data_IF_195365706831
#
_entry.id   IF_195365706831
#
_cell.length_a   1.000
_cell.length_b   1.000
_cell.length_c   1.000
_cell.angle_alpha   90.00
_cell.angle_beta   90.00
_cell.angle_gamma   90.00
#
_symmetry.space_group_name_H-M   'P 1'
#
loop_
_entity.id
_entity.type
_entity.pdbx_description
1 polymer ?
#
# COMPACT_ATOMS: atom_id res chain seq x y z
N UNK A 1 -13.67 23.14 23.73
CA UNK A 1 -12.42 23.70 24.06
C UNK A 1 -12.19 24.56 22.62
N UNK A 2 -11.82 25.80 21.62
CA UNK A 2 -11.52 26.35 21.38
C UNK A 2 -9.97 25.30 20.77
N UNK A 3 -10.40 25.16 19.50
CA UNK A 3 -8.97 24.72 18.57
C UNK A 3 -7.53 25.70 19.07
N UNK A 4 -6.03 24.70 19.57
CA UNK A 4 -4.99 25.70 19.68
C UNK A 4 -4.98 26.60 18.69
N UNK A 5 -4.56 27.83 18.96
CA UNK A 5 -3.88 28.69 18.28
C UNK A 5 -2.93 28.41 16.88
N UNK A 6 -2.88 27.97 15.38
CA UNK A 6 -1.68 27.26 15.29
C UNK A 6 -0.09 27.86 15.15
N UNK A 7 0.41 27.39 15.70
CA UNK A 7 2.26 28.02 15.99
C UNK A 7 2.05 28.17 14.49
N UNK A 8 2.75 29.79 14.49
CA UNK A 8 2.85 29.96 13.23
C UNK A 8 4.36 29.68 12.90
N UNK A 9 4.47 28.80 11.75
CA UNK A 9 5.14 27.73 10.81
C UNK A 9 5.37 26.72 10.16
N UNK A 10 4.13 25.89 10.31
CA UNK A 10 3.87 24.57 9.21
C UNK A 10 2.66 24.78 8.94
N UNK A 11 3.28 25.18 7.25
CA UNK A 11 1.85 25.11 6.37
C UNK A 11 0.66 23.72 5.77
N UNK A 12 0.96 22.65 6.72
CA UNK A 12 0.10 21.56 6.56
C UNK A 12 0.18 20.73 7.45
N UNK A 13 -1.08 19.22 7.13
CA UNK A 13 -1.27 18.63 8.09
C UNK A 13 0.24 17.81 8.36
N UNK A 14 0.49 17.15 9.15
CA UNK A 14 1.48 16.11 9.94
C UNK A 14 1.02 14.74 8.80
N UNK A 15 1.54 14.27 7.85
CA UNK A 15 1.33 12.92 7.64
C UNK A 15 1.89 11.62 8.29
N UNK A 16 1.19 10.70 8.92
CA UNK A 16 1.61 9.84 9.79
C UNK A 16 0.92 8.47 9.20
N UNK A 17 1.77 7.99 8.64
CA UNK A 17 1.65 6.64 8.23
C UNK A 17 2.06 5.44 9.76
N UNK A 18 1.04 4.01 9.61
CA UNK A 18 1.23 3.36 10.62
C UNK A 18 1.38 2.00 9.51
N UNK A 19 2.27 1.20 9.88
CA UNK A 19 2.91 -0.39 9.41
C UNK A 19 3.23 -1.36 10.22
N UNK A 20 2.72 -2.44 9.57
CA UNK A 20 3.08 -3.61 10.61
C UNK A 20 1.99 -5.09 10.05
N UNK A 21 2.13 -6.35 10.22
CA UNK A 21 2.41 -7.35 9.71
C UNK A 21 0.61 -7.27 10.05
N UNK A 22 -0.35 -8.02 9.52
CA UNK A 22 -1.61 -8.33 9.17
C UNK A 22 -2.12 -8.89 10.76
N UNK A 23 -2.85 -8.57 11.11
CA UNK A 23 -4.09 -8.50 12.45
C UNK A 23 -2.89 -8.30 14.17
N UNK A 24 -1.70 -7.78 13.50
CA UNK A 24 -1.03 -6.88 14.74
C UNK A 24 -1.31 -5.91 15.34
N UNK A 25 -2.81 -5.49 15.18
CA UNK A 25 -3.62 -4.64 15.48
C UNK A 25 -3.52 -2.82 15.52
N UNK A 26 -2.88 -2.84 14.46
CA UNK A 26 -2.73 -1.45 13.67
C UNK A 26 -3.90 -1.01 13.94
N UNK A 27 -5.06 -0.83 13.10
CA UNK A 27 -6.81 -0.47 13.46
C UNK A 27 -6.59 0.32 14.73
N UNK A 28 -6.79 -0.81 15.65
CA UNK A 28 -6.69 -0.44 17.29
C UNK A 28 -5.63 0.72 17.55
N UNK A 29 -4.79 0.57 17.23
CA UNK A 29 -3.69 1.21 17.61
C UNK A 29 -4.04 2.89 16.71
N UNK A 30 -4.52 3.34 15.94
CA UNK A 30 -4.51 4.03 15.08
C UNK A 30 -5.53 4.83 15.36
N UNK A 31 -6.60 4.01 15.77
CA UNK A 31 -8.13 4.43 16.30
C UNK A 31 -7.57 5.08 17.60
N UNK A 32 -6.60 4.65 18.90
CA UNK A 32 -6.47 5.22 19.89
C UNK A 32 -5.42 6.17 20.05
N UNK A 33 -4.54 6.02 18.76
CA UNK A 33 -3.56 7.25 18.92
C UNK A 33 -4.13 8.58 18.28
N UNK A 34 -5.17 8.66 17.48
CA UNK A 34 -6.30 9.35 16.42
C UNK A 34 -6.89 10.16 17.39
N UNK A 35 -7.65 9.13 18.53
CA UNK A 35 -8.52 9.56 19.49
C UNK A 35 -7.90 10.94 20.61
N UNK A 36 -6.71 10.27 20.94
CA UNK A 36 -5.60 10.80 21.83
C UNK A 36 -5.01 12.22 21.09
N UNK A 37 -4.83 12.07 20.17
CA UNK A 37 -4.59 13.60 19.38
C UNK A 37 -5.77 14.20 19.35
N UNK A 38 -6.93 14.05 19.12
CA UNK A 38 -8.04 15.28 18.61
C UNK A 38 -8.22 15.59 20.15
N UNK A 39 -8.04 14.83 21.52
CA UNK A 39 -8.11 15.18 22.45
C UNK A 39 -7.31 15.90 22.81
N UNK A 40 -6.21 16.10 22.90
CA UNK A 40 -5.25 17.46 23.00
C UNK A 40 -5.35 18.15 21.93
N UNK A 41 -6.79 18.25 21.73
CA UNK A 41 -7.37 19.71 20.47
C UNK A 41 -6.82 19.62 19.52
N UNK A 42 -6.17 18.84 18.54
CA UNK A 42 -5.78 18.82 17.21
C UNK A 42 -7.23 18.10 16.05
N UNK A 43 -7.07 18.65 14.91
CA UNK A 43 -7.93 18.17 13.88
C UNK A 43 -7.53 16.74 13.39
N UNK A 44 -7.74 16.02 13.27
CA UNK A 44 -7.47 14.37 12.82
C UNK A 44 -8.05 13.71 12.29
N UNK A 45 -7.49 13.23 10.79
CA UNK A 45 -7.83 12.30 10.24
C UNK A 45 -7.47 11.45 10.11
N UNK A 46 -8.54 10.02 10.71
CA UNK A 46 -7.71 8.83 10.05
C UNK A 46 -8.31 8.34 8.75
N UNK A 47 -7.31 7.43 8.13
CA UNK A 47 -7.42 6.77 6.97
C UNK A 47 -7.34 5.29 6.97
N UNK A 48 -8.34 4.76 6.63
CA UNK A 48 -7.65 3.20 6.05
C UNK A 48 -7.45 3.14 5.08
N UNK A 49 -5.78 2.61 5.06
CA UNK A 49 -5.51 2.08 3.38
C UNK A 49 -5.12 0.65 4.03
N UNK A 50 -6.21 -0.16 3.94
CA UNK A 50 -6.43 -1.43 3.99
C UNK A 50 -7.66 -2.33 3.09
N UNK A 51 -7.27 -3.09 2.18
CA UNK A 51 -8.92 -3.70 1.25
C UNK A 51 -9.65 -4.22 2.35
N UNK A 52 -9.05 -4.78 3.31
CA UNK A 52 -9.77 -5.10 4.59
C UNK A 52 -10.71 -4.13 5.25
N UNK A 53 -11.06 -2.60 4.89
CA UNK A 53 -11.54 -1.77 5.34
C UNK A 53 -12.74 -1.64 6.89
N UNK A 54 -11.52 -1.85 7.31
CA UNK A 54 -12.59 -1.81 8.73
C UNK A 54 -11.51 -1.26 9.93
N UNK A 55 -10.94 -0.27 9.25
CA UNK A 55 -9.57 0.61 9.90
C UNK A 55 -10.57 1.68 11.18
N UNK A 56 -11.56 2.45 10.72
CA UNK A 56 -12.78 3.22 11.40
C UNK A 56 -13.40 2.69 12.03
N UNK A 57 -13.86 1.37 11.75
CA UNK A 57 -14.98 0.83 12.53
C UNK A 57 -15.31 1.29 14.37
N UNK A 58 -14.18 0.95 14.85
CA UNK A 58 -13.99 1.22 16.21
C UNK A 58 -14.13 2.75 16.49
N UNK A 59 -13.74 3.71 15.71
CA UNK A 59 -13.68 5.44 15.93
C UNK A 59 -14.95 5.80 15.66
N UNK A 60 -15.52 5.04 14.88
CA UNK A 60 -17.24 5.31 14.55
C UNK A 60 -18.03 4.07 15.17
N UNK A 61 -17.96 3.76 16.59
CA UNK A 61 -18.62 3.03 17.87
C UNK A 61 -19.07 1.75 16.85
N UNK A 62 -18.80 0.75 15.79
CA UNK A 62 -18.64 -0.35 15.37
C UNK A 62 -19.89 -0.02 13.93
N UNK A 63 -20.13 1.32 13.14
CA UNK A 63 -20.12 1.71 11.90
C UNK A 63 -19.27 1.49 11.22
N UNK A 64 -19.42 0.61 10.17
CA UNK A 64 -18.52 0.31 9.15
C UNK A 64 -19.29 1.30 7.67
N UNK A 65 -17.60 2.11 7.17
CA UNK A 65 -17.79 2.94 6.54
C UNK A 65 -17.66 2.46 5.33
N UNK A 66 -18.45 3.57 3.93
CA UNK A 66 -18.38 2.76 2.93
C UNK A 66 -16.99 3.03 2.51
N UNK A 67 -16.71 2.22 1.45
CA UNK A 67 -15.29 3.22 0.91
C UNK A 67 -15.44 3.81 -0.16
N UNK A 68 -13.95 4.60 -0.26
CA UNK A 68 -13.84 5.71 -1.49
C UNK A 68 -14.19 5.03 -2.88
N UNK A 69 -13.42 3.55 -2.89
CA UNK A 69 -13.57 3.23 -4.44
C UNK A 69 -15.13 2.78 -4.22
N UNK A 70 -16.05 2.33 -3.37
CA UNK A 70 -17.46 2.10 -3.46
C UNK A 70 -18.25 3.12 -3.65
N UNK A 71 -18.12 4.44 -3.17
CA UNK A 71 -19.11 5.64 -3.02
C UNK A 71 -18.77 6.22 -4.60
N UNK A 72 -17.06 6.08 -4.93
CA UNK A 72 -16.87 6.58 -6.49
C UNK A 72 -17.44 5.71 -7.55
N UNK A 73 -17.68 4.39 -7.39
CA UNK A 73 -18.45 3.66 -8.39
C UNK A 73 -20.22 4.14 -8.77
N UNK A 74 -20.22 4.08 -7.12
CA UNK A 74 -21.85 4.64 -7.27
C UNK A 74 -22.34 5.89 -7.87
N UNK A 75 -21.10 7.15 -8.07
CA UNK A 75 -21.50 8.26 -8.18
C UNK A 75 -21.10 8.48 -10.16
N UNK A 76 -20.18 7.31 -10.27
CA UNK A 76 -19.57 6.93 -11.98
C UNK A 76 -20.63 6.68 -12.65
N UNK A 77 -21.71 5.40 -11.96
CA UNK A 77 -22.63 4.32 -12.66
C UNK A 77 -24.18 5.45 -12.90
N UNK A 78 -24.16 6.50 -12.03
CA UNK A 78 -25.01 7.64 -11.99
C UNK A 78 -24.74 8.43 -13.43
N UNK A 79 -23.17 8.27 -13.92
CA UNK A 79 -22.72 9.36 -14.76
C UNK A 79 -23.02 11.17 -13.87
N UNK A 80 -22.56 11.04 -12.09
CA UNK A 80 -22.26 11.93 -11.90
C UNK A 80 -20.93 12.74 -11.10
N UNK A 81 -19.74 12.11 -11.89
CA UNK A 81 -18.68 11.13 -11.47
C UNK A 81 -18.12 13.45 -10.92
N UNK A 82 -18.48 14.55 -11.64
CA UNK A 82 -18.14 15.54 -11.39
C UNK A 82 -18.75 16.40 -10.07
N UNK A 83 -20.17 15.31 -9.38
CA UNK A 83 -20.44 15.85 -8.21
C UNK A 83 -19.88 15.55 -6.73
N UNK A 84 -19.33 14.54 -7.14
CA UNK A 84 -18.22 13.86 -6.00
C UNK A 84 -17.29 14.43 -5.32
N UNK A 85 -16.79 14.91 -4.10
CA UNK A 85 -16.79 15.97 -3.39
C UNK A 85 -16.20 15.15 -2.27
N UNK A 86 -15.55 15.71 -1.63
CA UNK A 86 -14.75 15.16 -0.15
C UNK A 86 -16.18 14.41 0.98
N UNK A 87 -17.36 15.22 0.99
CA UNK A 87 -17.81 15.27 1.80
C UNK A 87 -18.95 13.85 1.75
N UNK A 88 -18.69 13.20 1.03
CA UNK A 88 -18.83 11.93 0.38
C UNK A 88 -18.15 10.73 0.72
N UNK A 89 -17.23 10.89 1.27
CA UNK A 89 -16.15 10.01 1.69
C UNK A 89 -15.37 10.17 2.73
N UNK A 90 -15.26 11.31 3.29
CA UNK A 90 -14.63 11.82 4.54
C UNK A 90 -16.14 12.20 5.55
N UNK A 91 -16.31 11.30 6.57
CA UNK A 91 -16.86 10.83 7.72
C UNK A 91 -16.43 11.69 9.20
N UNK A 92 -17.40 12.41 9.90
CA UNK A 92 -17.00 13.09 11.24
C UNK A 92 -17.95 12.15 12.35
N UNK A 93 -17.26 11.82 13.50
CA UNK A 93 -18.14 11.62 14.49
C UNK A 93 -16.97 12.27 16.22
N UNK A 94 -17.91 11.94 16.94
CA UNK A 94 -17.54 12.70 18.54
C UNK A 94 -16.87 11.62 19.16
N UNK A 95 -16.41 11.58 19.99
CA UNK A 95 -15.64 10.91 20.66
C UNK A 95 -15.43 10.81 22.18
N UNK A 96 -15.68 10.19 23.29
CA UNK A 96 -15.69 10.20 24.70
C UNK A 96 -16.44 11.38 24.92
N UNK A 97 -17.67 10.89 25.07
CA UNK A 97 -18.78 11.77 24.92
C UNK A 97 -19.41 13.12 24.41
N UNK A 98 -18.42 12.74 23.75
CA UNK A 98 -18.83 15.03 23.12
C UNK A 98 -17.68 15.59 23.18
N UNK A 99 -16.39 14.80 23.89
CA UNK A 99 -14.91 15.84 23.94
C UNK A 99 -14.35 16.42 23.00
N UNK A 100 -14.46 15.74 21.77
CA UNK A 100 -13.91 16.02 20.56
C UNK A 100 -14.32 15.32 19.47
N UNK A 101 -13.77 15.89 18.38
CA UNK A 101 -14.77 15.56 17.07
C UNK A 101 -13.51 15.13 16.27
N UNK A 102 -13.43 14.09 15.61
CA UNK A 102 -12.50 13.02 14.58
C UNK A 102 -12.98 13.08 13.33
N UNK A 103 -12.50 12.58 12.74
CA UNK A 103 -13.09 12.81 10.87
C UNK A 103 -12.44 11.12 10.64
N UNK A 104 -13.09 10.71 9.33
CA UNK A 104 -12.51 9.24 9.33
C UNK A 104 -13.25 8.78 7.37
N UNK A 105 -12.23 7.63 7.37
CA UNK A 105 -12.30 7.86 5.81
C UNK A 105 -11.79 6.72 5.17
N UNK A 106 -12.64 5.09 4.89
CA UNK A 106 -11.52 4.23 4.14
C UNK A 106 -11.43 4.40 2.70
N UNK A 107 -10.46 4.53 2.42
CA UNK A 107 -10.04 4.33 0.99
C UNK A 107 -10.49 2.84 0.25
N UNK A 108 -10.25 1.71 0.96
CA UNK A 108 -10.69 0.37 0.67
C UNK A 108 -9.80 -0.24 -0.45
N UNK A 109 -10.34 -1.35 -0.75
CA UNK A 109 -9.60 -1.97 -2.17
C UNK A 109 -10.23 -2.87 -2.98
N UNK A 110 -9.89 -2.86 -3.99
CA UNK A 110 -10.96 -3.84 -5.25
C UNK A 110 -11.40 -5.22 -4.22
N UNK A 111 -12.57 -5.64 -4.65
CA UNK A 111 -13.02 -7.03 -4.31
C UNK A 111 -12.42 -7.68 -4.29
N UNK A 112 -12.49 -8.72 -2.94
CA UNK A 112 -11.42 -9.96 -2.63
C UNK A 112 -11.24 -10.71 -3.84
N UNK A 113 -10.34 -11.41 -4.07
CA UNK A 113 -9.56 -12.01 -5.38
C UNK A 113 -9.82 -11.63 -6.84
N UNK A 114 -10.02 -9.99 -6.30
CA UNK A 114 -9.98 -9.16 -8.07
C UNK A 114 -9.14 -8.04 -8.06
N UNK A 115 -8.84 -7.39 -9.06
CA UNK A 115 -8.27 -5.94 -8.85
C UNK A 115 -6.65 -6.01 -8.73
N UNK A 116 -6.12 -5.07 -8.24
CA UNK A 116 -4.83 -4.59 -7.19
C UNK A 116 -5.03 -3.84 -6.02
N UNK A 117 -4.72 -4.25 -5.68
CA UNK A 117 -4.96 -3.38 -4.00
C UNK A 117 -4.39 -2.32 -3.48
N UNK A 118 -2.80 -2.00 -4.37
CA UNK A 118 -2.02 -1.29 -4.78
C UNK A 118 -2.78 0.09 -5.38
N UNK A 119 -3.38 -0.40 -6.44
CA UNK A 119 -3.98 0.70 -7.15
C UNK A 119 -5.29 0.78 -6.64
N UNK A 120 -5.63 0.53 -5.99
CA UNK A 120 -6.99 1.37 -5.16
C UNK A 120 -7.19 2.29 -4.20
N UNK A 121 -5.44 1.92 -3.53
CA UNK A 121 -4.93 2.59 -2.62
C UNK A 121 -4.26 3.85 -3.72
N UNK A 122 -3.32 3.91 -4.68
CA UNK A 122 -3.17 5.09 -5.15
C UNK A 122 -4.02 5.82 -5.59
N UNK A 123 -5.19 5.27 -6.24
CA UNK A 123 -6.63 6.21 -6.58
C UNK A 123 -7.28 6.47 -5.95
N UNK A 124 -7.23 6.07 -4.70
CA UNK A 124 -8.17 6.85 -3.31
C UNK A 124 -6.84 8.60 -3.09
N UNK A 125 -5.68 8.48 -3.08
CA UNK A 125 -5.06 9.09 -2.40
C UNK A 125 -5.13 10.21 -3.70
N UNK A 126 -5.13 9.78 -4.98
CA UNK A 126 -5.23 11.17 -5.86
C UNK A 126 -6.39 11.74 -6.18
N UNK A 127 -7.71 10.58 -5.50
CA UNK A 127 -8.82 11.92 -5.40
C UNK A 127 -9.00 12.22 -4.20
N UNK A 128 -8.28 12.02 -2.83
CA UNK A 128 -8.15 13.36 -2.06
C UNK A 128 -7.55 14.28 -2.42
N UNK A 129 -6.55 13.96 -2.84
CA UNK A 129 -5.12 15.27 -3.59
C UNK A 129 -6.76 16.19 -4.43
N UNK A 130 -7.16 15.87 -5.52
CA UNK A 130 -8.36 16.31 -6.19
C UNK A 130 -9.07 17.14 -5.35
N UNK A 131 -9.74 16.58 -3.84
CA UNK A 131 -10.28 17.11 -3.24
C UNK A 131 -9.80 17.81 -2.09
N UNK A 132 -8.43 18.56 -2.25
CA UNK A 132 -7.67 19.44 -1.69
C UNK A 132 -7.34 19.11 -0.31
N UNK A 133 -6.63 17.71 -0.45
CA UNK A 133 -6.44 17.12 1.19
C UNK A 133 -5.46 18.22 1.74
N UNK A 134 -4.48 18.79 0.85
CA UNK A 134 -3.40 19.60 1.22
C UNK A 134 -4.01 20.69 2.08
N UNK A 135 -4.90 21.45 1.85
CA UNK A 135 -5.61 22.55 1.68
C UNK A 135 -6.84 22.54 3.01
N UNK A 136 -7.16 21.41 3.61
CA UNK A 136 -7.76 21.16 4.75
C UNK A 136 -7.14 21.54 5.64
N UNK A 137 -7.55 22.18 6.80
CA UNK A 137 -7.70 22.59 8.25
C UNK A 137 -7.06 21.28 9.44
N UNK A 138 -6.38 20.39 8.42
CA UNK A 138 -6.11 19.52 9.70
C UNK A 138 -4.60 19.76 10.09
N UNK A 139 -4.75 18.98 11.67
CA UNK A 139 -3.13 19.05 12.27
C UNK A 139 -2.86 17.56 11.74
N UNK A 140 -3.56 16.31 11.76
CA UNK A 140 -2.48 15.02 11.31
C UNK A 140 -3.94 14.51 10.33
N UNK A 141 -2.77 13.56 9.56
CA UNK A 141 -3.44 12.72 8.58
C UNK A 141 -3.06 11.34 9.30
N UNK A 142 -3.42 10.49 9.57
CA UNK A 142 -2.74 8.94 10.47
C UNK A 142 -3.51 7.83 9.55
N UNK A 143 -2.60 7.20 8.94
CA UNK A 143 -3.13 6.34 7.49
C UNK A 143 -2.41 4.96 7.99
N UNK A 144 -3.54 4.09 8.48
CA UNK A 144 -3.23 2.66 8.40
C UNK A 144 -3.14 1.70 7.34
N UNK A 145 -2.01 1.33 7.22
CA UNK A 145 -1.37 0.32 5.90
C UNK A 145 -1.29 -1.00 6.24
N UNK A 146 -1.87 -1.75 5.21
CA UNK A 146 -1.73 -2.90 4.90
C UNK A 146 0.18 -3.39 5.27
N UNK A 147 0.87 -3.73 5.98
CA UNK A 147 2.20 -4.42 5.99
C UNK A 147 2.81 -5.31 5.77
N UNK A 148 2.16 -6.55 5.47
CA UNK A 148 2.73 -7.63 5.10
C UNK A 148 3.21 -7.61 3.95
N UNK A 149 2.95 -6.66 3.25
CA UNK A 149 3.48 -6.08 1.70
C UNK A 149 4.10 -4.93 1.80
N UNK A 150 5.44 -4.25 0.92
CA UNK A 150 5.68 -3.06 0.89
C UNK A 150 6.19 -3.06 -0.65
N UNK A 151 5.16 -3.14 -1.12
CA UNK A 151 5.61 -3.02 -2.85
C UNK A 151 4.40 -2.55 -3.23
N UNK A 152 4.67 -2.04 -4.41
CA UNK A 152 3.78 -1.37 -5.36
C UNK A 152 3.03 -0.24 -4.67
N UNK A 153 1.50 -0.07 -5.03
CA UNK A 153 0.78 0.74 -4.08
C UNK A 153 1.04 0.54 -2.60
N UNK A 154 1.43 0.08 -2.20
CA UNK A 154 1.57 -0.17 -0.47
C UNK A 154 2.64 0.49 0.08
N UNK A 155 3.43 0.31 -0.82
CA UNK A 155 4.82 1.38 -0.80
C UNK A 155 4.67 2.72 -1.40
N UNK A 156 3.40 3.39 -1.79
CA UNK A 156 3.44 4.78 -2.15
C UNK A 156 3.52 6.15 -0.63
N UNK A 157 2.85 5.43 0.33
CA UNK A 157 3.39 6.22 1.48
C UNK A 157 4.81 6.50 1.49
N UNK A 158 5.81 5.60 1.59
CA UNK A 158 7.48 5.73 1.77
C UNK A 158 7.76 6.65 0.18
N UNK A 159 7.33 6.01 -1.00
CA UNK A 159 8.06 5.84 -2.29
C UNK A 159 7.67 7.06 -3.07
N UNK A 160 6.45 7.66 -2.94
CA UNK A 160 5.78 9.14 -3.34
C UNK A 160 6.19 10.12 -1.69
N UNK A 161 6.72 9.94 -0.81
CA UNK A 161 6.92 10.67 0.45
C UNK A 161 5.48 11.41 0.76
N UNK A 162 4.74 10.57 0.89
CA UNK A 162 3.23 11.12 1.14
C UNK A 162 3.14 11.13 2.75
N UNK A 163 4.01 10.20 3.75
CA UNK A 163 4.15 10.32 4.43
C UNK A 163 5.03 10.80 4.55
N UNK A 164 5.06 11.59 5.80
CA UNK A 164 6.97 12.43 6.82
C UNK A 164 7.22 11.61 7.26
N UNK A 165 6.50 11.03 8.83
CA UNK A 165 6.66 10.15 9.43
C UNK A 165 6.01 9.06 9.35
N UNK A 166 6.56 7.61 10.03
CA UNK A 166 6.43 6.08 10.09
C UNK A 166 6.58 5.34 10.91
N UNK A 167 5.12 4.88 11.84
CA UNK A 167 5.71 3.89 13.39
C UNK A 167 5.64 2.62 12.35
N UNK A 168 5.98 2.14 12.62
CA UNK A 168 6.05 0.30 12.75
C UNK A 168 5.84 -0.25 13.88
N UNK A 169 4.32 -1.30 13.90
CA UNK A 169 3.81 -1.78 14.63
C UNK A 169 4.35 -3.55 14.69
N UNK A 170 4.65 -4.36 15.98
CA UNK A 170 5.53 -5.35 15.95
C UNK A 170 4.85 -6.09 17.19
N UNK A 171 5.51 -7.37 17.59
CA UNK A 171 5.17 -7.91 18.82
C UNK A 171 6.61 -8.77 18.48
N UNK A 172 6.31 -9.59 20.03
CA UNK A 172 7.72 -10.31 19.92
C UNK A 172 7.87 -11.18 19.16
N UNK A 173 7.21 -11.38 18.58
CA UNK A 173 6.95 -13.13 17.57
C UNK A 173 8.01 -12.45 16.38
N UNK A 174 8.53 -14.10 15.55
CA UNK A 174 9.64 -13.53 14.27
C UNK A 174 8.95 -12.99 13.45
N UNK A 175 7.62 -13.45 12.99
CA UNK A 175 6.98 -13.20 11.87
C UNK A 175 6.28 -11.81 11.74
N UNK A 176 6.08 -10.60 13.20
CA UNK A 176 5.40 -9.89 12.91
C UNK A 176 7.24 -8.81 13.01
N UNK A 177 8.07 -9.24 13.62
CA UNK A 177 9.64 -8.80 13.73
C UNK A 177 10.07 -8.45 12.24
N UNK A 178 9.74 -10.04 11.54
CA UNK A 178 10.32 -10.01 10.48
C UNK A 178 9.27 -9.11 8.96
N UNK A 179 8.60 -8.75 9.36
CA UNK A 179 7.53 -7.71 8.49
C UNK A 179 8.18 -6.21 8.84
N UNK A 180 8.43 -6.08 10.32
CA UNK A 180 8.98 -5.14 11.13
C UNK A 180 10.27 -4.44 9.94
N UNK A 181 10.89 -5.96 9.86
CA UNK A 181 12.75 -5.69 9.56
C UNK A 181 12.41 -5.00 7.64
N UNK A 182 11.36 -5.74 7.20
CA UNK A 182 11.22 -5.55 5.52
C UNK A 182 10.42 -4.20 5.28
N UNK A 183 10.02 -3.71 6.32
CA UNK A 183 9.06 -1.75 6.42
C UNK A 183 10.37 -1.22 6.63
N UNK A 184 11.33 -1.38 7.43
CA UNK A 184 12.86 -0.38 7.34
C UNK A 184 13.49 -0.58 6.69
N UNK A 185 14.03 -2.33 5.73
CA UNK A 185 14.72 -1.63 4.48
C UNK A 185 13.98 -1.37 3.43
N UNK A 186 12.85 -1.13 3.40
CA UNK A 186 11.93 -0.51 2.32
C UNK A 186 12.18 0.77 2.46
N UNK A 187 11.75 1.53 3.64
CA UNK A 187 11.52 2.89 4.48
C UNK A 187 13.48 3.43 4.05
N UNK A 188 14.58 2.99 4.57
CA UNK A 188 15.27 3.33 4.21
C UNK A 188 16.34 3.02 2.52
N UNK A 189 15.39 2.40 1.66
CA UNK A 189 15.91 2.20 0.42
C UNK A 189 15.56 3.07 -0.24
N UNK A 190 13.82 3.87 0.30
CA UNK A 190 13.27 4.88 -0.68
C UNK A 190 13.92 6.57 -0.05
N UNK A 191 14.57 6.59 1.29
CA UNK A 191 15.47 7.37 1.62
C UNK A 191 17.02 7.59 0.97
N UNK A 192 17.22 6.10 0.66
CA UNK A 192 18.81 6.67 0.00
C UNK A 192 18.37 7.04 -1.55
N UNK A 193 17.30 7.11 -2.38
CA UNK A 193 16.30 7.46 -3.35
C UNK A 193 16.34 8.72 -3.42
N UNK A 194 16.54 9.73 -2.51
CA UNK A 194 16.11 11.03 -1.77
C UNK A 194 14.48 11.22 -1.50
N UNK A 195 13.89 10.35 -0.82
CA UNK A 195 12.55 10.29 -0.32
C UNK A 195 12.92 10.99 1.09
N UNK A 196 11.80 11.64 1.48
CA UNK A 196 11.71 12.55 3.01
C UNK A 196 11.04 11.71 3.99
N UNK A 197 10.49 10.53 3.59
CA UNK A 197 10.00 9.69 4.88
C UNK A 197 10.82 9.26 5.82
N UNK A 198 10.72 9.37 7.25
CA UNK A 198 11.64 9.21 8.07
C UNK A 198 10.56 7.88 8.76
N UNK A 199 11.20 6.82 9.74
CA UNK A 199 10.77 6.02 10.45
C UNK A 199 10.54 6.55 11.94
N UNK A 200 10.17 6.81 12.92
CA UNK A 200 10.21 7.01 13.83
C UNK A 200 10.38 6.64 15.28
N UNK A 201 10.24 5.26 14.89
CA UNK A 201 10.30 4.20 16.00
C UNK A 201 9.18 3.03 16.03
N UNK A 202 9.46 2.28 16.53
CA UNK A 202 8.44 1.57 16.88
C UNK A 202 7.08 1.11 18.09
N UNK A 203 6.54 0.34 17.53
CA UNK A 203 5.20 0.31 18.75
C UNK A 203 5.34 -1.01 18.97
N UNK A 204 5.47 -2.08 20.36
CA UNK A 204 5.54 -3.21 20.60
C UNK A 204 4.37 -3.10 21.34
N UNK A 205 3.07 -3.94 20.09
CA UNK A 205 1.54 -4.40 20.82
C UNK A 205 2.05 -5.87 21.01
N UNK A 206 0.77 -5.94 22.08
CA UNK A 206 0.73 -7.30 22.40
C UNK A 206 1.95 -7.73 23.31
N UNK A 207 2.92 -7.02 23.94
CA UNK A 207 3.84 -7.18 24.84
C UNK A 207 3.51 -8.38 25.65
N UNK A 208 4.24 -9.66 25.77
CA UNK A 208 4.63 -10.46 26.29
C UNK A 208 5.67 -10.10 27.45
N UNK A 209 6.50 -9.70 27.27
CA UNK A 209 7.48 -9.21 28.14
C UNK A 209 8.74 -9.77 28.22
N UNK A 210 8.95 -10.53 26.90
CA UNK A 210 10.38 -11.43 26.76
C UNK A 210 11.10 -10.26 26.03
N UNK A 211 11.08 -8.73 25.54
CA UNK A 211 11.76 -8.12 25.05
C UNK A 211 12.69 -7.97 23.81
N UNK A 212 12.14 -9.21 23.38
CA UNK A 212 12.78 -9.59 21.67
C UNK A 212 12.45 -8.23 20.59
N UNK A 213 11.41 -7.32 20.91
CA UNK A 213 11.27 -6.53 20.04
C UNK A 213 12.16 -5.35 20.09
N UNK A 214 12.49 -5.11 21.70
CA UNK A 214 13.44 -4.02 22.26
C UNK A 214 15.04 -4.75 21.37
N UNK A 215 15.34 -5.86 21.45
CA UNK A 215 16.84 -6.16 21.11
C UNK A 215 16.62 -6.16 19.64
N UNK A 216 15.96 -6.30 19.09
CA UNK A 216 15.52 -6.26 17.71
C UNK A 216 15.76 -4.40 17.20
N UNK A 217 14.76 -3.71 18.09
CA UNK A 217 15.00 -2.30 17.85
C UNK A 217 16.29 -1.50 18.14
N UNK A 218 17.10 -2.08 19.04
CA UNK A 218 18.44 -1.83 18.93
C UNK A 218 19.24 -2.16 18.07
N UNK A 219 19.08 -3.16 17.77
CA UNK A 219 19.94 -4.01 16.52
C UNK A 219 20.10 -2.91 15.12
N UNK A 220 18.77 -2.38 15.17
CA UNK A 220 18.14 -2.05 13.91
C UNK A 220 18.78 -0.41 13.90
N UNK A 221 18.66 -0.05 15.04
CA UNK A 221 19.32 1.61 15.58
C UNK A 221 17.47 2.36 15.51
N UNK A 222 16.11 1.57 15.89
CA UNK A 222 15.43 2.35 15.74
C UNK A 222 14.87 2.52 17.68
N UNK A 223 14.29 3.49 17.45
CA UNK A 223 13.41 3.54 19.15
C UNK A 223 12.36 2.76 19.92
N UNK A 224 12.03 2.28 20.50
CA UNK A 224 10.29 1.51 21.18
C UNK A 224 10.03 2.94 21.09
N UNK A 225 8.78 3.31 20.81
CA UNK A 225 8.51 4.67 21.22
C UNK A 225 6.89 4.34 22.52
N UNK A 226 6.40 2.96 22.75
CA UNK A 226 5.79 2.89 23.18
C UNK A 226 5.57 0.81 23.56
N UNK A 227 5.45 0.32 24.99
CA UNK A 227 4.95 -1.00 24.83
C UNK A 227 3.51 -1.38 25.30
N UNK A 228 2.90 -1.65 24.31
CA UNK A 228 1.06 -1.87 24.62
C UNK A 228 1.31 -3.43 25.34
N UNK A 229 0.58 -3.57 26.68
CA UNK A 229 1.03 -4.97 27.00
C UNK A 229 -0.56 -5.39 26.23
N UNK A 230 -0.12 -6.84 26.33
CA UNK A 230 -1.38 -7.70 26.20
C UNK A 230 -2.42 -7.93 26.81
N UNK A 231 -3.55 -7.55 27.26
CA UNK A 231 -4.68 -7.11 28.39
C UNK A 231 -5.98 -7.82 27.74
N UNK A 232 -6.42 -8.85 28.23
CA UNK A 232 -8.10 -8.99 27.85
C UNK A 232 -9.05 -8.29 27.88
N UNK A 233 -9.05 -7.00 28.92
CA UNK A 233 -10.57 -6.41 28.53
C UNK A 233 -10.53 -5.38 27.58
N UNK A 234 -9.29 -4.96 27.34
CA UNK A 234 -8.80 -4.16 26.17
C UNK A 234 -8.87 -4.79 25.02
N UNK A 235 -8.86 -6.16 24.64
CA UNK A 235 -9.22 -6.90 23.49
C UNK A 235 -10.71 -6.92 23.32
N UNK A 236 -11.30 -7.05 24.81
CA UNK A 236 -12.85 -7.16 24.90
C UNK A 236 -13.42 -6.07 24.49
N UNK A 237 -12.82 -4.80 25.02
CA UNK A 237 -13.59 -3.50 24.20
C UNK A 237 -12.93 -3.10 22.73
N UNK A 238 -11.72 -3.95 22.49
CA UNK A 238 -11.16 -4.08 21.06
C UNK A 238 -12.40 -4.24 20.01
N UNK A 239 -13.08 -5.77 20.59
CA UNK A 239 -13.64 -6.71 19.63
C UNK A 239 -15.32 -6.09 19.85
N UNK A 240 -15.50 -5.47 20.64
CA UNK A 240 -16.81 -4.63 20.73
C UNK A 240 -16.99 -2.81 20.10
N UNK A 241 -15.57 -2.64 19.35
CA UNK A 241 -15.78 -1.29 18.70
C UNK A 241 -15.31 -0.42 19.92
N UNK A 242 -15.41 -0.48 20.98
CA UNK A 242 -14.61 0.65 21.63
C UNK A 242 -13.03 0.79 22.31
N UNK A 243 -12.89 2.19 22.07
CA UNK A 243 -11.93 2.89 22.57
C UNK A 243 -11.19 2.22 23.69
N UNK A 244 -10.01 1.73 23.89
CA UNK A 244 -9.31 1.38 24.91
C UNK A 244 -8.72 2.77 26.22
N UNK A 245 -8.80 3.73 25.69
CA UNK A 245 -8.85 4.91 26.22
C UNK A 245 -9.77 4.98 27.62
N UNK A 246 -10.78 4.15 28.03
CA UNK A 246 -11.77 3.63 28.88
C UNK A 246 -10.57 3.35 30.46
N UNK A 247 -10.01 2.58 29.79
CA UNK A 247 -8.86 1.64 31.04
C UNK A 247 -7.44 2.59 31.30
N UNK A 248 -7.47 3.15 32.20
CA UNK A 248 -6.52 4.57 32.66
C UNK A 248 -5.08 4.08 32.60
N UNK A 249 -4.42 2.75 32.58
CA UNK A 249 -3.32 1.88 32.31
C UNK A 249 -3.11 2.57 30.81
N UNK A 250 -4.26 1.87 30.05
CA UNK A 250 -3.83 2.21 28.16
C UNK A 250 -4.09 3.99 27.99
N UNK A 251 -5.20 4.35 28.75
CA UNK A 251 -5.33 5.62 28.26
C UNK A 251 -3.93 6.94 28.70
N UNK A 252 -3.48 6.18 29.59
CA UNK A 252 -1.94 6.95 29.92
C UNK A 252 -0.50 6.36 29.28
N UNK A 253 -0.87 5.21 28.69
CA UNK A 253 0.33 5.02 27.07
C UNK A 253 -0.10 6.14 26.26
N UNK A 254 -0.93 6.43 25.95
CA UNK A 254 -1.32 6.80 24.52
C UNK A 254 -1.59 8.01 24.61
N UNK A 255 -1.59 9.08 25.71
CA UNK A 255 -1.33 10.13 26.31
C UNK A 255 0.11 10.78 26.32
N UNK A 256 1.05 9.74 26.85
CA UNK A 256 2.33 10.23 26.35
C UNK A 256 2.99 10.23 24.93
N UNK A 257 2.70 9.05 24.34
CA UNK A 257 2.98 8.79 22.87
C UNK A 257 2.27 9.89 22.16
N UNK A 258 1.28 10.26 22.60
CA UNK A 258 0.38 10.84 21.52
C UNK A 258 0.91 12.90 22.17
N UNK A 259 1.24 12.59 23.05
CA UNK A 259 1.99 13.93 23.77
C UNK A 259 3.81 14.16 22.87
N UNK A 260 4.22 12.91 23.26
CA UNK A 260 5.87 12.56 22.70
C UNK A 260 5.32 13.10 21.00
N UNK A 261 4.56 12.60 19.31
CA UNK A 261 4.61 12.77 18.53
C UNK A 261 3.96 14.24 18.51
N UNK A 262 3.29 14.67 19.63
CA UNK A 262 2.92 16.22 19.26
C UNK A 262 3.25 17.17 19.34
N UNK A 263 4.47 17.12 20.22
CA UNK A 263 5.63 18.08 20.55
C UNK A 263 6.62 17.84 20.22
N UNK A 264 6.91 16.55 19.09
CA UNK A 264 8.04 16.39 18.55
C UNK A 264 8.95 15.91 19.19
N UNK A 265 9.27 15.17 20.84
CA UNK A 265 10.14 14.77 21.27
C UNK A 265 10.20 13.25 21.17
N UNK A 266 9.97 12.60 20.09
CA UNK A 266 10.28 11.38 20.05
C UNK A 266 11.62 11.52 19.25
N UNK A 267 12.86 10.08 20.19
CA UNK A 267 13.85 10.26 19.78
C UNK A 267 14.42 10.51 18.09
N UNK A 268 15.50 11.22 17.80
CA UNK A 268 15.46 11.08 16.32
C UNK A 268 16.02 10.02 15.63
N UNK A 269 15.69 9.79 14.35
CA UNK A 269 16.20 8.82 13.76
C UNK A 269 16.70 9.05 12.02
N UNK A 270 17.87 9.04 12.15
CA UNK A 270 18.46 9.53 11.07
C UNK A 270 18.37 8.11 10.16
N UNK A 271 18.13 8.34 8.98
CA UNK A 271 17.60 6.86 7.77
C UNK A 271 18.78 6.53 7.60
N UNK A 272 19.89 6.99 7.44
CA UNK A 272 21.59 6.45 6.65
C UNK A 272 21.62 5.12 8.32
N UNK A 273 21.46 5.44 9.22
CA UNK A 273 21.54 5.16 10.63
C UNK A 273 20.51 3.38 11.06
N UNK A 274 19.80 3.95 9.82
CA UNK A 274 18.95 2.44 10.00
C UNK A 274 19.28 0.98 9.54
N UNK A 275 19.54 0.22 10.34
CA UNK A 275 20.13 -1.06 9.75
C UNK A 275 19.15 -2.19 9.75
N UNK A 276 18.48 -2.55 9.03
CA UNK A 276 18.00 -3.73 9.43
C UNK A 276 18.39 -5.30 8.77
N UNK A 277 18.52 -5.96 9.07
CA UNK A 277 19.26 -7.21 9.68
C UNK A 277 19.20 -8.12 8.24
N UNK A 278 19.83 -8.97 8.01
CA UNK A 278 20.13 -9.56 7.26
C UNK A 278 19.69 -11.51 7.55
N UNK A 279 18.80 -12.32 7.15
CA UNK A 279 18.11 -13.42 7.45
C UNK A 279 18.99 -14.07 8.50
N UNK A 280 20.26 -14.10 8.65
CA UNK A 280 21.19 -14.86 9.85
C UNK A 280 21.26 -14.25 10.87
N UNK A 281 21.26 -12.35 11.03
CA UNK A 281 21.26 -11.53 11.54
C UNK A 281 19.94 -11.22 12.59
N UNK A 282 19.06 -11.20 11.69
CA UNK A 282 17.50 -11.69 12.63
C UNK A 282 17.01 -12.70 12.74
N UNK A 283 17.59 -13.95 12.72
CA UNK A 283 17.61 -15.20 13.70
C UNK A 283 18.51 -14.85 14.63
N UNK A 284 19.56 -14.21 14.78
CA UNK A 284 20.21 -14.36 16.36
C UNK A 284 19.50 -13.61 17.08
N UNK A 285 18.47 -12.39 16.77
CA UNK A 285 17.64 -12.04 17.96
C UNK A 285 16.62 -12.65 18.66
N UNK A 286 16.52 -14.09 17.51
CA UNK A 286 15.44 -14.94 19.05
C UNK A 286 16.62 -16.23 19.12
N UNK A 287 17.67 -15.92 19.26
CA UNK A 287 18.82 -16.70 19.83
C UNK A 287 18.87 -18.25 18.76
N UNK A 288 18.85 -17.65 17.28
CA UNK A 288 18.88 -18.75 16.69
C UNK A 288 19.89 -18.81 15.68
N UNK A 289 20.38 -19.69 15.06
CA UNK A 289 21.31 -19.80 14.03
C UNK A 289 20.71 -20.18 12.87
N UNK A 290 21.22 -19.53 11.40
CA UNK A 290 20.30 -20.26 10.08
C UNK A 290 22.13 -21.78 9.91
N UNK A 291 21.21 -22.71 9.78
CA UNK A 291 21.80 -24.23 9.67
C UNK A 291 22.87 -23.88 8.15
N UNK A 292 23.80 -24.04 8.65
CA UNK A 292 24.71 -24.31 7.29
C UNK A 292 24.61 -25.39 6.44
N UNK A 293 23.13 -25.30 5.49
CA UNK A 293 22.94 -26.67 4.97
C UNK A 293 22.27 -25.80 3.55
N UNK A 294 23.23 -25.90 2.47
CA UNK A 294 22.50 -25.92 1.06
C UNK A 294 21.47 -26.75 0.90
N UNK A 295 20.26 -26.39 -0.03
CA UNK A 295 19.22 -27.48 0.22
C UNK A 295 19.44 -28.06 -1.29
N UNK A 296 19.27 -29.58 -1.18
CA UNK A 296 19.72 -30.00 -3.09
C UNK A 296 18.18 -29.40 -4.07
N UNK A 297 18.43 -29.00 -5.00
CA UNK A 297 17.64 -28.81 -5.85
C UNK A 297 16.80 -30.36 -6.52
N UNK A 298 15.26 -29.96 -6.71
CA UNK A 298 14.72 -31.68 -7.33
C UNK A 298 14.77 -31.42 -8.66
N UNK A 299 15.59 -32.53 -8.89
CA UNK A 299 15.88 -32.86 -10.45
C UNK A 299 14.33 -33.00 -11.31
N UNK A 300 14.62 -32.95 -12.52
CA UNK A 300 13.16 -33.09 -13.51
C UNK A 300 12.81 -34.53 -13.30
N UNK A 301 13.47 -35.47 -13.10
CA UNK A 301 12.83 -37.29 -13.10
C UNK A 301 12.28 -37.09 -11.19
N UNK A 302 12.95 -36.44 -10.22
CA UNK A 302 11.77 -36.33 -9.14
C UNK A 302 10.68 -35.52 -9.20
N UNK A 303 10.42 -34.41 -9.67
CA UNK A 303 9.51 -33.30 -10.18
C UNK A 303 8.47 -34.17 -11.23
N UNK A 304 8.81 -34.79 -12.23
CA UNK A 304 7.78 -35.34 -13.21
C UNK A 304 7.56 -36.65 -13.51
N UNK A 305 8.15 -36.93 -11.92
CA UNK A 305 8.10 -38.90 -11.58
C UNK A 305 8.43 -39.90 -12.54
N UNK A 306 9.15 -39.55 -13.68
CA UNK A 306 10.23 -40.51 -14.80
C UNK A 306 8.86 -40.55 -16.12
N UNK A 307 8.37 -39.08 -15.86
CA UNK A 307 7.23 -38.97 -16.98
C UNK A 307 7.87 -38.16 -17.84
N UNK A 308 8.00 -38.14 -19.31
CA UNK A 308 8.92 -37.36 -19.95
C UNK A 308 8.20 -35.97 -20.40
N UNK A 309 8.88 -34.86 -19.97
CA UNK A 309 8.37 -33.28 -20.13
C UNK A 309 7.65 -33.39 -20.99
N UNK A 310 6.25 -32.70 -21.09
CA UNK A 310 6.30 -32.23 -22.39
C UNK A 310 7.07 -30.45 -22.79
N UNK A 311 6.93 -30.47 -23.94
CA UNK A 311 7.60 -29.22 -23.76
C UNK A 311 6.15 -28.00 -23.74
N UNK A 312 6.21 -27.36 -23.03
CA UNK A 312 4.97 -26.41 -22.78
C UNK A 312 5.35 -25.31 -24.28
N UNK A 313 4.17 -25.03 -24.96
CA UNK A 313 3.95 -24.40 -26.01
C UNK A 313 4.79 -23.09 -25.71
N UNK A 314 6.07 -22.68 -26.24
CA UNK A 314 6.09 -21.40 -26.16
C UNK A 314 5.95 -20.21 -27.24
N UNK A 315 4.83 -19.10 -26.51
CA UNK A 315 5.01 -18.50 -27.88
C UNK A 315 5.87 -17.49 -27.96
N UNK A 316 6.84 -17.16 -28.73
CA UNK A 316 7.72 -16.19 -29.15
C UNK A 316 7.02 -15.22 -29.75
N UNK A 317 6.94 -13.77 -29.36
CA UNK A 317 6.76 -13.06 -30.07
C UNK A 317 7.84 -12.26 -30.68
N UNK A 318 8.06 -13.13 -32.19
CA UNK A 318 8.87 -12.13 -32.60
C UNK A 318 8.81 -11.47 -33.83
N UNK A 319 9.01 -10.21 -33.12
CA UNK A 319 9.79 -9.09 -33.71
C UNK A 319 9.86 -8.81 -34.95
N UNK A 320 8.92 -9.17 -36.54
CA UNK A 320 8.99 -8.81 -37.56
C UNK A 320 10.34 -8.01 -37.78
N UNK A 321 11.10 -8.33 -39.38
CA UNK A 321 12.49 -7.53 -39.48
C UNK A 321 12.04 -6.38 -40.24
N UNK A 322 11.10 -6.37 -41.04
CA UNK A 322 10.48 -5.52 -41.78
C UNK A 322 9.07 -5.11 -41.60
N UNK A 323 8.73 -3.97 -42.22
CA UNK A 323 7.12 -3.27 -42.08
C UNK A 323 6.63 -3.87 -43.37
N UNK A 324 5.20 -4.66 -43.42
CA UNK A 324 4.37 -5.15 -44.47
C UNK A 324 3.30 -3.97 -44.35
N UNK A 325 3.11 -3.20 -45.19
CA UNK A 325 2.61 -2.00 -46.08
C UNK A 325 2.04 -1.12 -45.17
N UNK A 326 2.06 0.36 -45.70
CA UNK A 326 1.30 1.18 -45.35
C UNK A 326 -0.05 0.95 -45.38
N UNK A 327 -0.54 0.87 -44.70
CA UNK A 327 -1.94 0.73 -44.91
C UNK A 327 -3.12 2.15 -44.96
N UNK A 328 -3.62 2.42 -46.04
CA UNK A 328 -4.05 3.86 -46.25
C UNK A 328 -5.46 3.97 -45.15
N UNK A 329 -6.29 3.48 -45.12
CA UNK A 329 -7.49 3.77 -44.48
C UNK A 329 -8.08 3.58 -42.58
N UNK A 330 -6.93 4.18 -41.91
CA UNK A 330 -6.96 4.21 -40.33
C UNK A 330 -7.48 5.41 -40.32
N UNK A 331 -8.71 5.58 -38.92
CA UNK A 331 -8.79 6.43 -38.33
C UNK A 331 -7.50 7.28 -37.26
N UNK A 332 -7.41 8.37 -37.57
CA UNK A 332 -6.31 9.35 -36.83
C UNK A 332 -5.99 8.70 -35.25
N UNK A 333 -6.92 7.61 -34.44
CA UNK A 333 -6.08 7.64 -33.18
C UNK A 333 -5.75 6.23 -33.40
N UNK A 334 -6.24 5.09 -34.17
CA UNK A 334 -5.86 3.88 -34.77
C UNK A 334 -4.69 3.80 -35.59
N UNK A 335 -4.16 4.72 -36.28
CA UNK A 335 -3.07 5.71 -36.57
C UNK A 335 -1.92 5.71 -35.68
N UNK A 336 -1.97 6.66 -34.89
CA UNK A 336 -1.23 7.08 -33.57
C UNK A 336 -0.72 5.76 -32.90
N UNK A 337 -1.82 5.05 -33.07
CA UNK A 337 -1.18 3.38 -31.74
C UNK A 337 -0.45 2.81 -32.75
N UNK A 338 -0.75 2.45 -33.94
CA UNK A 338 0.11 1.95 -34.71
C UNK A 338 1.16 2.36 -35.00
N UNK A 339 1.98 3.58 -35.24
CA UNK A 339 2.50 4.01 -35.02
C UNK A 339 3.72 4.17 -34.02
N UNK A 340 2.97 4.32 -33.00
CA UNK A 340 3.98 4.09 -31.85
C UNK A 340 4.26 3.13 -31.05
N UNK A 341 3.42 1.56 -31.16
CA UNK A 341 3.66 0.12 -30.99
C UNK A 341 4.95 0.19 -32.00
N UNK A 342 5.15 0.70 -33.20
CA UNK A 342 6.00 0.40 -34.46
C UNK A 342 7.53 0.80 -34.04
N UNK A 343 6.93 2.63 -33.50
CA UNK A 343 7.97 3.39 -33.16
C UNK A 343 8.86 2.63 -31.70
N UNK A 344 8.17 2.30 -30.57
CA UNK A 344 8.35 2.15 -29.09
C UNK A 344 8.58 0.83 -28.91
N UNK A 345 8.25 0.04 -29.71
CA UNK A 345 8.03 -1.09 -29.26
C UNK A 345 8.32 -2.36 -30.37
N UNK A 346 8.54 -1.87 -31.79
CA UNK A 346 9.23 -2.26 -33.37
C UNK A 346 7.75 -3.75 -33.65
N UNK A 347 6.71 -3.24 -32.95
CA UNK A 347 5.51 -4.19 -32.92
C UNK A 347 4.59 -4.05 -34.39
N UNK A 348 4.65 -4.85 -35.35
CA UNK A 348 4.17 -4.43 -36.70
C UNK A 348 2.66 -4.80 -36.65
N UNK A 349 1.44 -3.83 -37.03
CA UNK A 349 0.20 -4.48 -36.85
C UNK A 349 -0.03 -4.52 -38.39
N UNK A 350 -0.86 -5.81 -38.80
CA UNK A 350 -1.22 -6.81 -39.98
C UNK A 350 -2.71 -6.12 -40.05
N UNK A 351 -3.30 -5.86 -39.09
CA UNK A 351 -4.99 -5.70 -39.41
C UNK A 351 -4.84 -4.88 -37.36
N UNK A 352 -5.95 -3.53 -38.12
CA UNK A 352 -6.58 -2.97 -36.92
C UNK A 352 -8.04 -3.02 -37.35
N UNK A 353 -8.77 -3.14 -36.27
CA UNK A 353 -10.26 -3.00 -35.99
C UNK A 353 -10.48 -2.73 -34.70
N UNK A 354 -11.74 -2.60 -34.44
CA UNK A 354 -12.47 -1.73 -33.84
C UNK A 354 -13.65 -2.90 -33.11
N UNK A 355 -13.74 -3.73 -31.87
CA UNK A 355 -14.77 -4.13 -31.25
C UNK A 355 -15.55 -3.88 -30.22
N UNK A 356 -16.54 -3.47 -30.20
CA UNK A 356 -17.97 -2.79 -29.58
C UNK A 356 -17.68 -3.04 -28.20
N UNK A 357 -17.15 -4.77 -27.67
CA UNK A 357 -16.87 -5.33 -26.60
C UNK A 357 -15.59 -4.98 -25.99
N UNK A 358 -14.58 -5.27 -26.77
CA UNK A 358 -13.07 -5.32 -26.17
C UNK A 358 -12.52 -4.09 -26.90
N UNK A 359 -13.07 -3.23 -27.36
CA UNK A 359 -12.38 -1.63 -27.85
C UNK A 359 -11.40 -1.79 -28.94
N UNK A 360 -10.12 -1.48 -29.15
CA UNK A 360 -9.56 -1.21 -30.06
C UNK A 360 -8.72 -2.57 -30.13
N UNK A 361 -8.63 -3.59 -31.44
CA UNK A 361 -8.23 -4.98 -31.35
C UNK A 361 -6.87 -4.93 -32.48
N UNK A 362 -5.54 -4.78 -32.64
CA UNK A 362 -5.02 -4.67 -33.11
C UNK A 362 -4.20 -6.23 -33.73
N UNK A 363 -4.17 -6.90 -34.28
CA UNK A 363 -3.57 -7.96 -34.76
C UNK A 363 -2.25 -7.77 -35.64
N UNK A 364 -1.05 -8.22 -34.82
CA UNK A 364 0.38 -8.00 -35.51
C UNK A 364 0.71 -9.52 -35.86
N UNK A 365 1.94 -9.12 -37.01
CA UNK A 365 2.82 -10.55 -37.48
C UNK A 365 1.63 -11.35 -38.13
N UNK A 366 0.14 -10.76 -39.17
CA UNK A 366 -0.78 -11.37 -39.03
C UNK A 366 -1.60 -12.56 -38.80
N UNK A 367 -1.15 -13.29 -37.86
CA UNK A 367 -1.93 -13.95 -36.89
C UNK A 367 -2.29 -13.82 -35.38
N UNK A 368 -1.72 -12.92 -34.83
CA UNK A 368 -1.97 -12.45 -33.12
C UNK A 368 -2.31 -11.52 -32.96
N UNK A 369 -3.80 -11.62 -32.92
CA UNK A 369 -4.88 -10.16 -32.07
C UNK A 369 -4.53 -9.79 -30.59
N UNK A 370 -4.18 -8.28 -30.79
CA UNK A 370 -3.58 -8.36 -28.97
C UNK A 370 -4.97 -7.12 -28.79
N UNK A 371 -5.98 -7.57 -27.90
CA UNK A 371 -6.61 -6.48 -27.46
C UNK A 371 -6.57 -5.33 -26.46
N UNK A 372 -5.88 -4.56 -27.43
CA UNK A 372 -6.35 -2.77 -26.41
C UNK A 372 -6.89 -2.18 -25.59
N UNK A 373 -8.04 -1.90 -25.69
CA UNK A 373 -9.36 -1.91 -25.43
C UNK A 373 -9.47 -0.05 -25.24
N UNK A 374 -9.79 0.47 -24.12
CA UNK A 374 -9.94 2.15 -24.32
C UNK A 374 -7.99 2.94 -25.17
N UNK A 375 -8.52 3.86 -25.85
CA UNK A 375 -7.64 4.39 -26.51
C UNK A 375 -6.78 5.62 -24.81
N UNK A 376 -8.05 5.84 -24.01
CA UNK A 376 -7.66 5.84 -22.94
C UNK A 376 -6.52 5.74 -22.00
N UNK A 377 -6.48 4.15 -22.25
CA UNK A 377 -5.41 3.44 -21.74
C UNK A 377 -3.85 3.20 -22.05
N UNK A 378 -3.96 3.51 -23.23
CA UNK A 378 -3.15 3.82 -24.40
C UNK A 378 -1.80 3.71 -23.88
N UNK A 379 -0.81 5.01 -23.25
CA UNK A 379 -0.51 5.25 -22.71
C UNK A 379 0.34 4.90 -22.00
N UNK A 380 -0.68 4.23 -20.96
CA UNK A 380 -0.01 3.31 -19.71
C UNK A 380 0.08 1.96 -20.74
N UNK A 381 -0.39 1.65 -21.36
CA UNK A 381 0.13 0.25 -21.95
C UNK A 381 1.33 0.23 -22.39
N UNK A 382 1.34 1.54 -23.47
CA UNK A 382 2.36 1.57 -24.39
C UNK A 382 3.59 1.90 -23.79
N UNK A 383 3.50 2.59 -22.54
CA UNK A 383 5.00 3.43 -21.56
C UNK A 383 4.86 1.81 -20.62
N UNK A 384 4.44 0.93 -20.35
CA UNK A 384 4.83 -0.06 -19.52
C UNK A 384 5.43 -1.22 -20.78
N UNK A 385 5.24 -1.18 -21.81
CA UNK A 385 5.27 -2.38 -23.10
C UNK A 385 7.20 -1.77 -23.20
N UNK A 386 7.33 -0.56 -23.49
CA UNK A 386 8.54 -0.18 -24.15
C UNK A 386 9.39 0.35 -22.53
N UNK A 387 9.02 0.69 -21.77
CA UNK A 387 9.79 0.28 -20.47
C UNK A 387 10.30 -0.74 -20.02
N UNK A 388 9.52 -1.98 -20.31
CA UNK A 388 9.80 -4.02 -20.64
C UNK A 388 11.13 -3.33 -21.68
N UNK A 389 10.60 -3.34 -22.87
CA UNK A 389 11.35 -3.25 -24.26
C UNK A 389 13.21 -2.67 -23.98
N UNK A 390 12.90 -1.23 -22.84
CA UNK A 390 14.24 -0.50 -23.00
C UNK A 390 15.09 -0.86 -21.64
N UNK A 391 14.32 -2.11 -20.67
CA UNK A 391 15.04 -3.27 -20.16
C UNK A 391 16.00 -4.07 -20.14
N UNK A 392 15.43 -4.32 -21.66
CA UNK A 392 16.70 -5.49 -22.65
C UNK A 392 16.37 -7.10 -21.69
N UNK A 393 15.60 -7.36 -20.81
CA UNK A 393 15.33 -8.11 -20.25
C UNK A 393 14.02 -9.37 -21.15
N UNK A 394 14.02 -10.24 -21.03
CA UNK A 394 13.33 -11.22 -21.72
C UNK A 394 11.81 -11.49 -21.02
N UNK A 395 10.77 -11.38 -20.74
CA UNK A 395 9.43 -10.81 -20.54
C UNK A 395 8.66 -11.93 -20.88
N UNK A 396 8.15 -12.67 -19.75
CA UNK A 396 6.70 -13.27 -19.99
C UNK A 396 5.76 -12.82 -19.91
N UNK A 397 4.71 -13.07 -21.18
CA UNK A 397 3.30 -12.63 -20.91
C UNK A 397 2.64 -13.72 -20.27
N UNK A 398 1.48 -13.94 -19.32
CA UNK A 398 0.23 -14.94 -18.83
C UNK A 398 -0.55 -14.48 -18.76
N UNK A 399 -1.52 -15.40 -19.73
CA UNK A 399 -3.12 -15.08 -19.90
C UNK A 399 -3.33 -15.49 -18.47
N UNK A 400 -3.79 -15.23 -17.66
CA UNK A 400 -4.54 -15.43 -16.36
C UNK A 400 -5.99 -15.90 -16.24
N UNK A 401 -7.16 -15.43 -17.77
CA UNK A 401 -7.69 -16.26 -18.09
C UNK A 401 -8.28 -17.60 -18.31
N UNK A 402 -6.83 -18.64 -18.69
CA UNK A 402 -6.69 -19.72 -18.78
C UNK A 402 -5.67 -20.46 -18.30
N UNK A 403 -6.01 -21.13 -16.90
CA UNK A 403 -4.97 -21.26 -16.40
C UNK A 403 -3.84 -22.54 -17.10
N UNK A 404 -4.68 -22.73 -18.12
CA UNK A 404 -3.63 -23.60 -19.03
C UNK A 404 -3.23 -22.66 -20.59
N UNK A 405 -2.82 -21.75 -20.23
CA UNK A 405 -3.08 -20.93 -21.44
C UNK A 405 -1.27 -21.00 -21.78
N UNK A 406 -0.90 -21.49 -22.56
CA UNK A 406 0.98 -21.45 -23.30
C UNK A 406 1.96 -20.41 -22.76
N UNK A 407 2.73 -20.43 -21.81
CA UNK A 407 4.03 -19.29 -21.42
C UNK A 407 4.50 -18.18 -22.51
N UNK A 408 4.20 -17.03 -22.48
CA UNK A 408 4.62 -16.45 -23.87
C UNK A 408 5.83 -15.80 -23.26
N UNK A 409 7.02 -16.07 -23.67
CA UNK A 409 8.30 -15.33 -23.76
C UNK A 409 8.70 -14.48 -24.79
#
# INVERSE_FOLDING_TARGET
>A
MPANPRTAGTSGARMLAVYGKGGMGKSFFTTNLVSKLALLGNRVLQLGCDPKHDSCNALFGGVSLPTLGDVWRTFKEAGREDELQAQHVIFKTTIMDGASTVYGCEIGGPEVGRGCGGRGITFGFDLLEKFGLSQWALDYVVMDFLGDVVCGGFATPLSRSLAEEVIILCGNDRQSLYAANNIASAARYFASMGGRTRLIGLIVNRDDGSGVAARFAEQINLPVLASIPLDRTVRELADACKLALSEPRFDAIFDRLARQIAERRTPPVEMADVHPLEYHEFLRVFGADEPDRVPQGASADELFGGQPVRPIPTLELGLMSRAVGDKPELDPATRRVVQRLLTDLGMYVTEASQDPQKGMTLTVDGNTTICFGDERELESKVAILAALQKSGEPFRYVDLRRPASPLYR
#
